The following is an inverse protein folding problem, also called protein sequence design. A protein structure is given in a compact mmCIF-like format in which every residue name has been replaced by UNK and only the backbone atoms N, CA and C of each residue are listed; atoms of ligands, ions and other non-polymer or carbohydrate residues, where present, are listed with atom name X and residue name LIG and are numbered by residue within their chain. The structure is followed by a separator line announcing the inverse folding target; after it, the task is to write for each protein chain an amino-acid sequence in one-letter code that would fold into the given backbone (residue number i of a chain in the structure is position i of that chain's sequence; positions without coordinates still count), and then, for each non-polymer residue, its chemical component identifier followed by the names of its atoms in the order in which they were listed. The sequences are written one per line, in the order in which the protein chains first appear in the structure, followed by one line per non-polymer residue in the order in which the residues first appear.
data_IF_343779549473
#
_entry.id   IF_343779549473
#
_cell.length_a   1.000
_cell.length_b   1.000
_cell.length_c   1.000
_cell.angle_alpha   90.00
_cell.angle_beta   90.00
_cell.angle_gamma   90.00
#
_symmetry.space_group_name_H-M   'P 1'
#
loop_
_entity.id
_entity.type
_entity.pdbx_description
1 polymer ?
#
# COMPACT_ATOMS: atom_id res chain seq x y z
N UNK A 1 18.65 53.34 -3.47
CA UNK A 1 19.53 52.30 -2.85
C UNK A 1 20.35 51.32 -3.68
N UNK A 2 21.29 50.85 -3.61
CA UNK A 2 22.00 49.73 -4.38
C UNK A 2 22.10 48.45 -3.21
N UNK A 3 20.77 47.25 -3.89
CA UNK A 3 21.16 46.24 -3.24
C UNK A 3 21.98 45.22 -3.73
N UNK A 4 23.21 45.12 -2.79
CA UNK A 4 23.92 44.01 -3.03
C UNK A 4 23.64 42.80 -2.84
N UNK A 5 22.83 42.03 -3.79
CA UNK A 5 22.53 40.87 -3.61
C UNK A 5 23.95 40.24 -3.54
N UNK A 6 24.26 39.44 -2.32
CA UNK A 6 25.25 38.49 -2.09
C UNK A 6 25.13 37.51 -2.40
N UNK A 7 25.81 37.63 -3.41
CA UNK A 7 24.99 36.21 -4.70
C UNK A 7 25.73 34.73 -3.77
N UNK A 8 26.73 34.58 -2.99
CA UNK A 8 27.26 33.54 -2.47
C UNK A 8 25.81 33.21 -1.05
N UNK A 9 25.32 34.32 -0.63
CA UNK A 9 24.31 33.60 0.23
C UNK A 9 22.82 32.99 -0.31
N UNK A 10 22.94 33.88 -1.70
CA UNK A 10 21.80 33.42 -2.60
C UNK A 10 21.91 31.77 -2.60
N UNK A 11 23.34 31.53 -3.22
CA UNK A 11 23.87 30.22 -3.68
C UNK A 11 23.18 28.91 -2.37
N UNK A 12 23.96 29.59 -1.36
CA UNK A 12 23.97 28.65 -0.07
C UNK A 12 22.20 28.32 0.10
N UNK A 13 21.43 29.71 0.16
CA UNK A 13 20.42 29.75 0.36
C UNK A 13 19.38 28.43 -0.54
N UNK A 14 19.55 28.76 -1.56
CA UNK A 14 18.78 27.80 -2.67
C UNK A 14 19.79 26.38 -2.43
N UNK A 15 20.68 26.03 -1.90
CA UNK A 15 21.15 24.81 -1.50
C UNK A 15 20.85 24.12 -0.76
N UNK A 16 20.09 24.95 0.13
CA UNK A 16 19.74 24.50 1.76
C UNK A 16 18.13 23.86 1.12
N UNK A 17 17.57 24.87 0.14
CA UNK A 17 15.48 24.68 -0.47
C UNK A 17 16.03 23.79 -1.40
N UNK A 18 16.89 22.89 -2.04
CA UNK A 18 17.29 22.03 -2.71
C UNK A 18 17.00 20.52 -2.43
N UNK A 19 18.18 20.74 -0.77
CA UNK A 19 18.85 19.90 -0.32
C UNK A 19 16.90 19.47 0.65
N UNK A 20 16.47 20.49 1.43
CA UNK A 20 14.73 20.23 1.91
C UNK A 20 13.94 19.46 1.05
N UNK A 21 13.97 19.67 -0.44
CA UNK A 21 12.72 19.07 -1.29
C UNK A 21 13.23 17.86 -1.99
N UNK A 22 14.78 17.58 -1.72
CA UNK A 22 15.18 16.33 -1.76
C UNK A 22 14.58 15.40 -0.68
N UNK A 23 14.73 15.59 0.34
CA UNK A 23 14.31 15.06 1.64
C UNK A 23 12.89 14.96 1.56
N UNK A 24 11.89 15.96 1.46
CA UNK A 24 10.36 15.27 1.44
C UNK A 24 10.38 14.76 -0.08
N UNK A 25 10.57 14.82 -1.00
CA UNK A 25 10.31 13.76 -2.31
C UNK A 25 10.91 12.47 -1.66
N UNK A 26 11.48 12.14 -1.24
CA UNK A 26 11.60 10.78 -1.12
C UNK A 26 10.53 10.01 0.28
N UNK A 27 10.54 11.06 0.74
CA UNK A 27 8.96 10.27 1.79
C UNK A 27 7.97 10.26 0.78
N UNK A 28 7.67 10.61 -0.71
CA UNK A 28 6.62 10.61 -1.13
C UNK A 28 6.36 9.15 -2.07
N UNK A 29 7.19 8.85 -2.07
CA UNK A 29 7.22 7.15 -2.96
C UNK A 29 6.62 5.95 -2.15
N UNK A 30 6.22 6.63 -1.12
CA UNK A 30 5.73 4.96 -0.20
C UNK A 30 4.25 5.35 0.35
N UNK A 31 3.05 5.70 -0.12
CA UNK A 31 1.67 5.63 0.51
C UNK A 31 0.86 5.26 -1.09
N UNK A 32 0.77 4.37 -1.22
CA UNK A 32 -0.55 2.99 -1.42
C UNK A 32 -0.58 2.54 -0.11
N UNK A 33 -1.25 3.14 0.59
CA UNK A 33 -1.61 2.45 1.58
C UNK A 33 -1.26 0.50 2.00
N UNK A 34 -0.05 0.49 2.58
CA UNK A 34 0.28 -1.14 3.06
C UNK A 34 -0.40 -1.54 4.58
N UNK A 35 -1.66 -1.26 4.93
CA UNK A 35 -2.10 -1.54 5.79
C UNK A 35 -2.15 -2.49 5.91
N UNK A 36 -2.18 -3.37 6.94
CA UNK A 36 -2.10 -4.91 7.58
C UNK A 36 -2.68 -6.03 6.41
N UNK A 37 -3.93 -5.58 6.28
CA UNK A 37 -5.18 -5.83 5.22
C UNK A 37 -5.26 -5.17 4.69
N UNK A 38 -4.95 -5.71 3.01
CA UNK A 38 -5.55 -5.41 1.94
C UNK A 38 -6.68 -5.71 1.31
N UNK A 39 -7.59 -5.46 0.58
CA UNK A 39 -8.79 -5.61 0.04
C UNK A 39 -9.08 -5.48 -1.49
N UNK A 40 -9.28 -6.48 -2.22
CA UNK A 40 -9.21 -6.79 -3.62
C UNK A 40 -10.45 -7.03 -4.08
N UNK A 41 -11.59 -6.07 -4.50
CA UNK A 41 -12.85 -6.70 -5.43
C UNK A 41 -12.58 -6.78 -7.20
N UNK A 42 -13.19 -7.70 -7.34
CA UNK A 42 -12.83 -7.41 -8.76
C UNK A 42 -14.08 -8.76 -9.18
N UNK A 43 -14.53 -8.69 -10.71
CA UNK A 43 -15.86 -9.23 -11.24
C UNK A 43 -16.15 -10.52 -10.87
N UNK A 44 -14.82 -11.55 -10.09
CA UNK A 44 -15.01 -13.18 -9.61
C UNK A 44 -14.82 -12.73 -8.59
N UNK A 45 -15.39 -11.75 -7.45
CA UNK A 45 -15.13 -12.16 -5.98
C UNK A 45 -13.92 -11.03 -5.09
N UNK A 46 -14.18 -11.07 -3.37
CA UNK A 46 -13.83 -10.38 -3.42
C UNK A 46 -12.69 -11.06 -2.43
N UNK A 47 -10.89 -10.52 -2.55
CA UNK A 47 -9.93 -11.15 -1.76
C UNK A 47 -9.58 -10.16 -0.71
N UNK A 48 -9.15 -10.82 0.31
CA UNK A 48 -8.39 -9.78 1.47
C UNK A 48 -7.29 -10.64 1.75
N UNK A 49 -6.25 -9.72 1.52
CA UNK A 49 -5.07 -10.54 2.02
C UNK A 49 -4.37 -9.79 3.41
N UNK A 50 -3.66 -10.50 4.13
CA UNK A 50 -2.88 -10.05 5.59
C UNK A 50 -1.26 -10.26 4.64
N UNK A 51 -0.69 -8.89 4.38
CA UNK A 51 0.46 -8.20 3.32
C UNK A 51 1.57 -9.22 4.72
N UNK A 52 1.39 -9.05 6.04
CA UNK A 52 2.52 -9.81 6.77
C UNK A 52 2.77 -11.13 6.77
N UNK A 53 1.62 -12.25 6.92
CA UNK A 53 1.45 -13.32 6.82
C UNK A 53 1.54 -14.19 5.37
N UNK A 54 0.54 -13.53 4.32
CA UNK A 54 0.46 -13.73 3.56
C UNK A 54 -1.08 -14.71 3.50
N UNK A 55 -1.30 -14.71 4.40
CA UNK A 55 -2.89 -15.19 5.07
C UNK A 55 -4.14 -14.44 4.12
N UNK A 56 -4.79 -15.22 3.63
CA UNK A 56 -6.01 -14.90 3.15
C UNK A 56 -6.91 -15.22 3.26
N UNK A 57 -8.26 -14.90 2.57
CA UNK A 57 -9.96 -14.99 2.71
C UNK A 57 -10.41 -14.23 1.20
N UNK A 58 -10.80 -15.40 0.34
CA UNK A 58 -11.76 -15.11 -0.67
C UNK A 58 -13.21 -15.99 -0.65
N UNK A 59 -13.73 -14.17 -1.40
CA UNK A 59 -15.18 -15.04 -2.11
C UNK A 59 -15.16 -15.55 -3.21
N UNK A 60 -15.77 -16.32 -3.41
CA UNK A 60 -16.19 -15.99 -5.38
C UNK A 60 -18.00 -16.15 -5.60
N UNK A 61 -18.23 -15.39 -6.11
CA UNK A 61 -19.51 -15.48 -6.88
C UNK A 61 -19.50 -16.60 -7.64
N UNK A 62 -18.78 -17.55 -7.72
CA UNK A 62 -19.29 -18.51 -9.47
C UNK A 62 -20.40 -19.31 -8.90
N UNK A 63 -20.83 -19.28 -7.59
CA UNK A 63 -22.54 -19.82 -7.31
C UNK A 63 -23.14 -19.10 -6.55
N UNK A 64 -24.40 -19.40 -6.49
CA UNK A 64 -25.52 -18.89 -5.96
C UNK A 64 -25.31 -18.50 -4.10
N UNK A 65 -24.50 -18.99 -3.75
CA UNK A 65 -24.19 -19.20 -1.93
C UNK A 65 -22.45 -18.24 -1.84
N UNK A 66 -22.64 -17.45 -1.71
CA UNK A 66 -21.10 -16.87 -1.12
C UNK A 66 -20.65 -17.79 -0.07
N UNK A 67 -19.15 -18.20 -0.68
CA UNK A 67 -18.32 -19.33 -0.40
C UNK A 67 -17.13 -18.44 0.03
N UNK A 68 -16.30 -18.77 1.16
CA UNK A 68 -15.41 -18.16 1.64
C UNK A 68 -14.46 -19.40 1.97
N UNK A 69 -13.17 -19.21 1.10
CA UNK A 69 -12.13 -19.99 1.47
C UNK A 69 -11.34 -18.69 2.06
N UNK A 70 -10.46 -19.76 3.04
CA UNK A 70 -9.16 -19.27 3.95
C UNK A 70 -8.22 -19.70 3.51
N UNK A 71 -6.78 -19.19 3.15
CA UNK A 71 -5.96 -20.07 3.19
C UNK A 71 -4.53 -19.11 3.67
N UNK A 72 -3.31 -19.86 3.31
CA UNK A 72 -2.35 -19.22 3.19
C UNK A 72 -1.34 -19.13 2.03
N UNK A 73 -0.73 -18.03 1.52
CA UNK A 73 0.62 -18.03 0.12
C UNK A 73 1.38 -19.25 0.88
N UNK A 74 2.06 -19.22 1.87
CA UNK A 74 2.93 -19.64 2.47
C UNK A 74 2.71 -21.47 2.42
N UNK A 75 1.29 -21.76 2.77
CA UNK A 75 1.31 -22.94 3.18
C UNK A 75 0.73 -23.47 1.43
N UNK A 76 1.51 -25.01 1.17
CA UNK A 76 1.32 -25.78 0.41
C UNK A 76 -0.13 -26.38 0.38
N UNK A 77 -0.77 -26.01 0.77
CA UNK A 77 -2.22 -26.74 1.40
C UNK A 77 -3.43 -26.40 0.52
N UNK A 78 -4.19 -26.64 -0.25
CA UNK A 78 -5.35 -26.58 -0.62
C UNK A 78 -6.67 -25.77 0.73
N UNK A 79 -6.82 -24.50 0.30
CA UNK A 79 -7.43 -23.92 1.48
C UNK A 79 -8.65 -24.07 1.69
N UNK A 80 -8.63 -23.79 3.14
CA UNK A 80 -10.35 -24.71 3.23
C UNK A 80 -11.15 -23.73 3.29
N UNK A 81 -12.63 -24.39 2.98
CA UNK A 81 -14.06 -23.66 2.91
C UNK A 81 -14.21 -23.04 4.41
N UNK A 82 -14.76 -21.89 4.58
CA UNK A 82 -15.15 -21.03 6.37
C UNK A 82 -16.59 -20.97 5.75
N UNK A 83 -17.61 -21.52 5.95
CA UNK A 83 -18.56 -21.46 6.13
C UNK A 83 -19.20 -20.11 7.42
N UNK A 84 -19.05 -18.78 7.15
CA UNK A 84 -19.26 -17.57 7.48
C UNK A 84 -20.90 -17.72 8.23
N UNK A 85 -21.41 -18.43 9.12
CA UNK A 85 -23.08 -18.59 9.99
C UNK A 85 -23.22 -16.60 9.93
N UNK A 86 -24.51 -16.12 9.27
CA UNK A 86 -25.15 -15.07 9.20
C UNK A 86 -25.40 -14.93 10.91
#
# INVERSE_FOLDING_TARGET
MKQKLDFKSAIIGFLCAALVTVFISFKNSGEATTGRYQTTIGESGVVILDTQTGAYIMSSAIASKWKWVKGNFESNTMGETVLIKD
#
